data_IF_138186522646
#
_entry.id   IF_138186522646
#
_cell.length_a   1.000
_cell.length_b   1.000
_cell.length_c   1.000
_cell.angle_alpha   90.00
_cell.angle_beta   90.00
_cell.angle_gamma   90.00
#
_symmetry.space_group_name_H-M   'P 1'
#
loop_
_entity.id
_entity.type
_entity.pdbx_description
1 polymer ?
#
# COMPACT_ATOMS: atom_id res chain seq x y z
N UNK A 1 17.03 18.31 4.17
CA UNK A 1 15.66 17.99 4.32
C UNK A 1 15.20 18.59 5.63
N UNK A 2 13.92 19.61 5.77
CA UNK A 2 13.63 19.84 6.86
C UNK A 2 12.52 18.62 7.55
N UNK A 3 13.13 18.76 8.91
CA UNK A 3 11.81 17.80 9.63
C UNK A 3 10.64 17.92 8.92
N UNK A 4 9.97 19.01 9.09
CA UNK A 4 8.60 19.23 8.20
C UNK A 4 8.20 18.63 7.23
N UNK A 5 9.41 18.76 6.01
CA UNK A 5 9.17 17.99 5.10
C UNK A 5 9.29 16.34 4.97
N UNK A 6 10.28 16.01 5.38
CA UNK A 6 10.52 14.89 5.95
C UNK A 6 9.11 14.01 6.32
N UNK A 7 8.34 14.48 7.60
CA UNK A 7 7.42 14.07 8.00
C UNK A 7 6.13 14.24 6.93
N UNK A 8 6.14 15.05 6.24
CA UNK A 8 5.07 15.21 5.21
C UNK A 8 5.25 13.84 4.23
N UNK A 9 6.48 13.66 3.77
CA UNK A 9 6.91 12.68 2.94
C UNK A 9 6.38 10.80 3.82
N UNK A 10 6.51 10.85 4.50
CA UNK A 10 6.26 9.66 5.79
C UNK A 10 5.01 9.61 6.33
N UNK A 11 4.26 10.36 6.05
CA UNK A 11 2.36 10.43 6.33
C UNK A 11 2.00 9.81 4.82
N UNK A 12 2.86 10.38 3.33
CA UNK A 12 2.15 9.85 2.03
C UNK A 12 2.78 8.32 2.27
N UNK A 13 4.00 8.72 2.13
CA UNK A 13 4.48 7.08 1.80
C UNK A 13 4.68 6.15 3.06
N UNK A 14 3.86 6.03 3.57
CA UNK A 14 3.56 5.27 4.70
C UNK A 14 3.77 3.68 4.64
N UNK A 15 4.29 2.69 5.25
CA UNK A 15 4.86 1.38 4.89
C UNK A 15 3.71 0.69 4.95
N UNK A 16 3.95 -0.34 3.93
CA UNK A 16 2.67 -1.01 3.02
C UNK A 16 1.95 -0.53 2.07
N UNK A 17 2.48 0.57 1.52
CA UNK A 17 1.61 1.60 0.25
C UNK A 17 2.06 1.16 -0.98
N UNK A 18 1.18 0.71 -1.95
CA UNK A 18 1.43 0.72 -3.13
C UNK A 18 1.89 1.45 -4.26
N UNK A 19 2.99 1.50 -4.67
CA UNK A 19 3.35 2.28 -5.75
C UNK A 19 3.50 1.84 -7.14
N UNK A 20 3.79 2.96 -8.26
CA UNK A 20 3.79 2.33 -9.20
C UNK A 20 5.20 3.50 -10.27
N UNK A 21 6.33 2.92 -10.75
CA UNK A 21 7.53 3.92 -10.89
C UNK A 21 7.35 4.83 -12.06
N UNK A 22 7.19 5.62 -12.02
CA UNK A 22 6.87 6.69 -12.76
C UNK A 22 8.03 7.01 -13.99
N UNK A 23 9.48 7.19 -12.63
CA UNK A 23 10.68 7.63 -13.97
C UNK A 23 11.50 7.76 -12.44
N UNK A 24 13.24 6.88 -12.81
CA UNK A 24 13.74 6.79 -11.95
C UNK A 24 15.07 7.07 -12.62
N UNK A 25 16.02 7.96 -12.12
CA UNK A 25 17.30 8.24 -13.04
C UNK A 25 18.94 7.11 -12.63
N UNK A 26 18.53 6.08 -13.30
CA UNK A 26 19.44 5.22 -12.85
C UNK A 26 19.63 4.00 -13.82
N UNK A 27 20.78 3.77 -14.09
CA UNK A 27 21.33 2.70 -15.29
C UNK A 27 20.06 1.62 -14.98
N UNK A 28 20.21 1.12 -13.87
CA UNK A 28 19.53 -0.22 -13.34
C UNK A 28 17.77 -0.30 -12.35
N UNK A 29 17.39 1.03 -12.90
CA UNK A 29 16.05 1.50 -12.61
C UNK A 29 15.30 0.16 -13.39
N UNK A 30 14.33 -0.31 -12.51
CA UNK A 30 12.86 -0.86 -12.89
C UNK A 30 12.42 -0.36 -14.29
N UNK A 31 12.08 -0.51 -15.31
CA UNK A 31 11.15 0.32 -16.02
C UNK A 31 10.06 1.06 -15.22
N UNK A 32 9.30 2.05 -16.39
CA UNK A 32 7.99 2.62 -16.02
C UNK A 32 7.24 1.75 -15.63
N UNK A 33 6.54 1.73 -14.77
CA UNK A 33 5.07 1.22 -14.73
C UNK A 33 5.38 -0.03 -13.87
N UNK A 34 6.58 -0.66 -13.27
CA UNK A 34 6.92 -1.50 -12.54
C UNK A 34 6.18 -1.14 -11.21
N UNK A 35 5.36 -1.53 -10.55
CA UNK A 35 4.69 -1.71 -8.95
C UNK A 35 5.84 -2.36 -7.42
N UNK A 36 5.35 -1.29 -6.68
CA UNK A 36 6.17 -2.19 -5.62
C UNK A 36 5.61 -1.83 -4.43
N UNK A 37 6.06 -1.75 -3.03
CA UNK A 37 5.83 -1.73 -1.88
C UNK A 37 5.99 -1.00 -1.18
N UNK A 38 6.00 0.40 -0.46
CA UNK A 38 6.76 0.87 0.39
C UNK A 38 7.23 0.16 1.34
N UNK A 39 8.49 0.35 2.19
CA UNK A 39 9.02 -0.02 3.14
C UNK A 39 8.83 1.33 4.15
N UNK A 40 9.69 2.05 3.98
CA UNK A 40 9.58 3.67 4.89
C UNK A 40 10.27 4.43 3.69
N UNK A 41 10.19 5.85 4.94
CA UNK A 41 11.06 6.93 4.28
C UNK A 41 12.46 7.14 5.59
N UNK A 42 13.91 6.84 4.40
CA UNK A 42 14.66 7.41 5.51
C UNK A 42 15.10 8.59 5.64
N UNK A 43 16.27 9.14 6.48
CA UNK A 43 16.17 10.55 6.95
C UNK A 43 17.02 11.21 6.02
N UNK A 44 17.23 10.56 4.52
CA UNK A 44 17.14 12.12 3.93
C UNK A 44 16.29 11.96 2.71
N UNK A 45 15.30 11.17 3.02
CA UNK A 45 14.00 10.99 2.17
C UNK A 45 13.73 10.49 0.83
N UNK A 46 14.51 9.41 1.13
CA UNK A 46 14.16 8.77 -0.15
C UNK A 46 13.15 7.77 -0.05
N UNK A 47 12.49 6.97 -0.73
CA UNK A 47 11.16 6.42 -0.30
C UNK A 47 12.12 4.74 -0.79
N UNK A 48 11.54 4.07 0.13
CA UNK A 48 12.27 3.04 0.49
C UNK A 48 11.37 2.07 -0.12
N UNK A 49 11.37 1.15 -1.42
CA UNK A 49 10.79 0.46 -2.04
C UNK A 49 10.64 -1.11 -2.28
N UNK A 50 9.99 -2.34 -2.27
CA UNK A 50 10.70 -3.49 -2.10
C UNK A 50 9.39 -3.27 -4.16
N UNK A 51 10.25 -3.58 -5.12
CA UNK A 51 9.78 -3.49 -6.26
C UNK A 51 9.13 -4.72 -6.48
N UNK A 52 8.02 -5.17 -7.31
CA UNK A 52 7.47 -6.59 -7.50
C UNK A 52 8.50 -7.41 -8.40
N UNK A 53 9.67 -6.67 -9.37
CA UNK A 53 10.44 -7.50 -9.83
C UNK A 53 11.60 -7.37 -9.61
N UNK A 54 11.74 -7.84 -7.72
CA UNK A 54 13.31 -8.04 -7.56
C UNK A 54 14.29 -6.86 -6.95
N UNK A 55 13.58 -5.83 -7.75
CA UNK A 55 14.64 -4.57 -7.88
C UNK A 55 14.44 -4.00 -6.33
N UNK A 56 15.47 -3.57 -5.60
CA UNK A 56 15.70 -2.75 -4.18
C UNK A 56 15.85 -1.05 -4.52
N UNK A 57 16.09 -0.92 -5.58
CA UNK A 57 16.42 0.52 -5.46
C UNK A 57 15.06 1.44 -5.14
N UNK A 58 15.74 2.64 -4.52
CA UNK A 58 15.29 3.54 -3.47
C UNK A 58 14.58 4.32 -4.32
N UNK A 59 13.62 5.30 -4.27
CA UNK A 59 13.26 6.73 -5.09
C UNK A 59 13.96 7.52 -4.23
N UNK A 60 14.83 8.36 -5.15
CA UNK A 60 15.37 9.39 -4.63
C UNK A 60 14.45 10.85 -5.46
N UNK A 61 13.37 10.98 -4.32
CA UNK A 61 12.62 12.46 -4.59
C UNK A 61 13.64 14.01 -4.96
N UNK A 62 13.94 14.85 -5.79
CA UNK A 62 12.55 14.89 -6.88
C UNK A 62 12.69 14.45 -8.05
N UNK A 63 14.19 13.88 -8.24
CA UNK A 63 14.76 13.53 -9.54
C UNK A 63 14.05 12.11 -10.07
N UNK A 64 13.94 11.33 -9.26
CA UNK A 64 13.08 10.10 -9.71
C UNK A 64 11.48 10.22 -8.91
N UNK A 65 10.63 9.86 -9.50
CA UNK A 65 9.05 9.88 -9.28
C UNK A 65 8.37 8.70 -9.31
N UNK A 66 7.31 8.29 -8.23
CA UNK A 66 6.50 7.16 -8.35
C UNK A 66 4.87 8.07 -7.58
N UNK A 67 4.21 7.25 -8.15
CA UNK A 67 3.22 7.61 -7.67
C UNK A 67 2.14 6.60 -6.94
N UNK A 68 1.36 6.98 -5.79
CA UNK A 68 0.82 5.89 -5.68
C UNK A 68 -0.51 5.17 -5.70
N UNK A 69 -0.57 4.20 -5.76
CA UNK A 69 -1.65 3.14 -6.06
C UNK A 69 -2.87 2.91 -4.76
N UNK A 70 -3.85 3.99 -5.46
CA UNK A 70 -4.91 4.08 -4.17
C UNK A 70 -6.22 3.03 -4.34
N UNK A 71 -6.35 2.48 -2.87
CA UNK A 71 -7.56 0.86 -3.48
C UNK A 71 -6.62 -0.23 -4.42
N UNK A 72 -5.59 0.03 -4.55
CA UNK A 72 -4.78 -1.68 -4.73
C UNK A 72 -4.75 -2.31 -3.39
N UNK A 73 -4.85 -3.74 -3.84
CA UNK A 73 -4.12 -4.78 -3.06
C UNK A 73 -2.71 -4.15 -2.22
N UNK A 74 -2.51 -4.54 -1.19
CA UNK A 74 -0.98 -4.49 -0.81
C UNK A 74 -1.08 -5.26 1.04
N UNK A 75 0.34 -5.45 1.46
CA UNK A 75 0.23 -6.13 2.93
C UNK A 75 -0.78 -4.86 3.63
N UNK A 76 -0.60 -4.04 3.78
CA UNK A 76 -1.52 -3.28 4.66
C UNK A 76 -2.74 -3.54 4.63
N UNK A 77 -3.28 -3.96 3.24
CA UNK A 77 -5.07 -4.08 3.02
C UNK A 77 -5.22 -5.15 3.67
N UNK A 78 -4.19 -6.34 3.48
CA UNK A 78 -4.10 -7.69 4.04
C UNK A 78 -4.47 -7.94 5.59
N UNK A 79 -3.20 -7.24 5.70
CA UNK A 79 -3.56 -6.99 7.78
C UNK A 79 -4.37 -6.65 8.40
N UNK A 80 -4.67 -5.49 7.59
CA UNK A 80 -6.19 -5.00 8.07
C UNK A 80 -7.52 -6.18 7.75
N UNK A 81 -7.55 -6.50 6.84
CA UNK A 81 -8.38 -7.77 6.24
C UNK A 81 -8.15 -8.74 8.08
N UNK A 82 -7.24 -8.84 8.12
CA UNK A 82 -6.95 -10.40 8.76
C UNK A 82 -7.34 -9.99 10.59
N UNK A 83 -6.98 -8.67 10.54
CA UNK A 83 -7.46 -7.98 11.92
C UNK A 83 -8.55 -7.71 12.25
N UNK A 84 -9.67 -7.71 11.24
CA UNK A 84 -11.00 -7.56 11.33
C UNK A 84 -11.54 -8.99 11.46
N UNK A 85 -10.86 -9.72 10.67
CA UNK A 85 -11.27 -11.43 11.11
C UNK A 85 -10.61 -11.88 12.31
N UNK A 86 -9.60 -11.66 12.52
CA UNK A 86 -9.56 -11.99 14.45
C UNK A 86 -10.59 -11.52 14.96
N UNK A 87 -10.94 -10.14 14.93
CA UNK A 87 -12.10 -9.71 15.92
C UNK A 87 -13.22 -10.52 16.33
N UNK A 88 -13.67 -11.42 14.74
CA UNK A 88 -15.12 -12.03 15.44
C UNK A 88 -16.26 -11.10 15.44
N UNK A 89 -16.35 -9.70 15.17
CA UNK A 89 -17.00 -8.57 15.12
C UNK A 89 -18.19 -9.39 13.89
N UNK A 90 -18.18 -9.76 12.81
CA UNK A 90 -18.87 -9.97 11.86
C UNK A 90 -18.76 -10.98 11.00
N UNK A 91 -19.40 -11.50 9.56
CA UNK A 91 -19.00 -12.51 9.10
C UNK A 91 -18.28 -11.28 7.71
N UNK A 92 -17.63 -11.94 7.55
CA UNK A 92 -16.26 -11.57 6.32
C UNK A 92 -17.01 -11.64 4.45
N UNK A 93 -18.14 -12.59 4.82
CA UNK A 93 -18.56 -11.86 3.78
C UNK A 93 -19.90 -10.73 3.16
N UNK A 94 -20.45 -10.20 4.45
CA UNK A 94 -20.93 -9.21 4.55
C UNK A 94 -20.01 -7.85 4.42
N UNK A 95 -19.81 -7.56 3.49
CA UNK A 95 -18.97 -6.67 2.66
C UNK A 95 -19.20 -5.30 3.30
N UNK A 96 -20.95 -4.84 3.62
CA UNK A 96 -21.27 -3.40 4.05
C UNK A 96 -20.70 -3.39 5.36
N UNK A 97 -20.78 -4.53 6.17
CA UNK A 97 -20.19 -4.61 7.58
C UNK A 97 -19.01 -4.56 7.58
N UNK A 98 -18.07 -5.28 7.13
CA UNK A 98 -16.43 -5.25 6.74
C UNK A 98 -16.01 -3.98 6.56
N UNK A 99 -16.78 -3.09 5.37
CA UNK A 99 -16.82 -1.87 5.62
C UNK A 99 -16.79 -0.62 6.53
N UNK A 100 -17.87 -1.11 7.24
CA UNK A 100 -17.98 0.28 8.65
C UNK A 100 -16.65 0.00 9.45
N UNK A 101 -16.93 -1.55 9.83
CA UNK A 101 -15.87 -1.95 10.60
C UNK A 101 -14.24 -0.98 10.26
N UNK A 102 -13.80 -1.62 9.03
CA UNK A 102 -12.70 -0.46 8.33
C UNK A 102 -12.99 0.77 8.52
N UNK A 103 -13.91 1.45 8.37
CA UNK A 103 -13.93 2.59 8.86
C UNK A 103 -14.29 3.43 10.24
N UNK A 104 -14.89 2.55 11.04
CA UNK A 104 -14.51 2.82 12.48
C UNK A 104 -12.85 2.58 13.04
N UNK A 105 -12.39 1.70 12.57
CA UNK A 105 -10.61 1.53 12.89
C UNK A 105 -9.62 2.23 12.27
N UNK A 106 -10.48 3.27 11.26
CA UNK A 106 -9.27 3.90 10.51
C UNK A 106 -8.46 3.48 9.72
N UNK A 107 -8.97 1.98 9.02
CA UNK A 107 -8.02 1.32 8.15
C UNK A 107 -8.59 1.27 6.75
N UNK A 108 -8.26 2.76 6.11
CA UNK A 108 -8.52 3.77 5.10
C UNK A 108 -7.94 2.73 3.81
N UNK A 109 -7.18 1.77 3.73
CA UNK A 109 -6.56 1.18 2.57
C UNK A 109 -7.62 -0.16 2.16
N UNK A 110 -8.07 -0.72 3.29
CA UNK A 110 -9.02 -1.50 3.24
C UNK A 110 -10.30 -0.81 2.77
N UNK A 111 -10.75 0.23 3.39
CA UNK A 111 -12.04 1.15 2.22
C UNK A 111 -11.66 1.09 1.46
N UNK A 112 -11.00 1.99 0.64
CA UNK A 112 -10.97 2.21 -0.73
C UNK A 112 -10.26 1.12 -1.23
N UNK A 113 -9.93 -0.38 -1.27
CA UNK A 113 -9.72 -1.70 -1.79
C UNK A 113 -11.35 -1.76 -1.84
N UNK A 114 -12.22 -2.25 -0.84
CA UNK A 114 -13.48 -2.73 -1.52
C UNK A 114 -14.47 -2.14 -2.10
N UNK A 115 -14.07 -0.52 -2.66
CA UNK A 115 -15.03 -0.06 -3.28
C UNK A 115 -15.08 -0.75 -4.91
N UNK A 116 -13.47 -0.85 -5.42
CA UNK A 116 -13.29 -1.55 -6.44
C UNK A 116 -13.54 -3.13 -6.83
N UNK A 117 -12.96 -3.84 -5.59
CA UNK A 117 -12.10 -4.95 -5.94
C UNK A 117 -13.09 -5.92 -4.73
N UNK A 118 -14.11 -6.06 -4.53
CA UNK A 118 -15.39 -6.91 -3.84
C UNK A 118 -15.39 -8.90 -4.33
N UNK A 119 -14.94 -8.68 -5.91
CA UNK A 119 -14.89 -10.11 -5.94
C UNK A 119 -13.57 -10.63 -5.91
N UNK A 120 -12.29 -9.55 -5.87
CA UNK A 120 -11.16 -10.31 -5.39
C UNK A 120 -10.97 -10.08 -3.87
N UNK A 121 -11.81 -9.29 -2.89
CA UNK A 121 -11.98 -9.66 -1.70
C UNK A 121 -12.53 -11.12 -1.04
N UNK A 122 -13.60 -11.36 -1.92
CA UNK A 122 -14.11 -12.73 -1.52
C UNK A 122 -13.29 -13.41 -2.19
N UNK A 123 -12.83 -13.67 -3.20
CA UNK A 123 -11.61 -14.68 -3.29
C UNK A 123 -10.38 -14.69 -2.55
N UNK A 124 -10.04 -14.29 -1.48
CA UNK A 124 -9.11 -13.97 -0.48
C UNK A 124 -9.88 -14.81 0.98
N UNK A 125 -11.08 -14.35 1.34
CA UNK A 125 -12.02 -14.68 2.41
C UNK A 125 -12.22 -16.28 2.28
N UNK A 126 -12.31 -16.87 0.84
CA UNK A 126 -12.40 -17.90 0.61
C UNK A 126 -11.34 -19.06 0.39
N UNK A 127 -9.95 -18.37 -0.25
CA UNK A 127 -8.80 -19.27 -0.37
C UNK A 127 -7.64 -19.33 0.06
N UNK A 128 -7.65 -17.60 0.67
CA UNK A 128 -6.44 -17.23 1.93
C UNK A 128 -5.20 -17.48 1.19
N UNK A 129 -5.52 -16.97 -0.23
CA UNK A 129 -4.04 -16.91 -0.88
C UNK A 129 -3.66 -15.62 -1.53
N UNK A 130 -3.22 -14.49 -1.13
CA UNK A 130 -2.44 -13.36 -1.70
C UNK A 130 -1.49 -12.59 -0.76
#
# INVERSE_FOLDING_TARGET
>A
MTDKRLQGLRDVYRPGVRVELIRMDDPQAPPPGTRGTVRGVDAVGSILVDWDNGSGLNVAYPEDRCRILVGEWSPKVREQILAIRASGETNMFDIPAVQAIANREGYHELVLYLVDHKREYAGFILHGDR
#
